data_IF_398343497820
#
_entry.id   IF_398343497820
#
_cell.length_a   1.000
_cell.length_b   1.000
_cell.length_c   1.000
_cell.angle_alpha   90.00
_cell.angle_beta   90.00
_cell.angle_gamma   90.00
#
_symmetry.space_group_name_H-M   'P 1'
#
loop_
_entity.id
_entity.type
_entity.pdbx_description
1 polymer ?
#
# COMPACT_ATOMS: atom_id res chain seq x y z
N UNK A 1 34.82 17.35 17.73
CA UNK A 1 33.04 17.01 17.72
C UNK A 1 33.01 16.22 16.75
N UNK A 2 32.39 14.68 17.00
CA UNK A 2 31.44 14.00 15.99
C UNK A 2 30.46 14.56 16.41
N UNK A 3 29.65 14.36 15.35
CA UNK A 3 28.22 15.12 15.26
C UNK A 3 27.37 13.25 15.47
N UNK A 4 27.04 13.26 16.65
CA UNK A 4 26.12 12.32 17.08
C UNK A 4 25.40 11.29 15.84
N UNK A 5 25.26 10.37 15.67
CA UNK A 5 24.69 9.89 13.95
C UNK A 5 22.81 10.15 14.85
N UNK A 6 22.10 11.19 14.12
CA UNK A 6 21.10 11.76 14.07
C UNK A 6 19.65 10.37 14.21
N UNK A 7 20.37 9.67 13.92
CA UNK A 7 19.01 8.17 13.91
C UNK A 7 19.80 7.03 15.49
N UNK A 8 21.13 6.92 15.54
CA UNK A 8 21.46 6.47 16.80
C UNK A 8 21.25 5.26 17.06
N UNK A 9 20.72 4.00 17.95
CA UNK A 9 20.44 2.91 18.41
C UNK A 9 18.91 2.88 17.58
N UNK A 10 17.90 3.80 17.44
CA UNK A 10 17.33 3.74 16.75
C UNK A 10 16.85 3.06 15.33
N UNK A 11 18.17 3.04 14.63
CA UNK A 11 18.21 2.85 13.04
C UNK A 11 17.30 1.46 12.97
N UNK A 12 18.19 0.56 14.44
CA UNK A 12 17.60 -1.23 14.31
C UNK A 12 16.36 -1.26 14.20
N UNK A 13 15.65 -0.40 15.27
CA UNK A 13 14.38 -0.80 15.65
C UNK A 13 13.48 -0.28 14.73
N UNK A 14 13.90 0.80 13.92
CA UNK A 14 13.15 1.38 12.54
C UNK A 14 13.22 0.84 11.52
N UNK A 15 14.35 -0.07 10.74
CA UNK A 15 14.35 -1.24 10.12
C UNK A 15 13.44 -2.60 10.42
N UNK A 16 13.38 -3.11 11.98
CA UNK A 16 12.85 -4.14 11.85
C UNK A 16 11.15 -3.70 12.13
N UNK A 17 11.12 -2.44 12.33
CA UNK A 17 9.62 -1.36 12.20
C UNK A 17 9.14 -1.65 10.96
N UNK A 18 9.97 -1.58 9.75
CA UNK A 18 9.96 -1.69 8.22
C UNK A 18 8.55 -2.89 7.74
N UNK A 19 7.55 -2.41 7.23
CA UNK A 19 7.12 -3.53 6.36
C UNK A 19 7.98 -4.30 5.25
N UNK A 20 8.98 -3.34 4.75
CA UNK A 20 9.68 -3.71 3.89
C UNK A 20 11.12 -4.86 4.27
N UNK A 21 11.25 -5.50 5.18
CA UNK A 21 11.93 -6.03 6.25
C UNK A 21 10.99 -7.19 6.92
N UNK A 22 10.20 -7.70 6.53
CA UNK A 22 9.59 -9.16 7.18
C UNK A 22 10.30 -10.16 7.58
N UNK A 23 10.64 -11.36 8.35
CA UNK A 23 10.96 -12.02 8.88
C UNK A 23 11.02 -13.17 7.74
N UNK A 24 12.21 -13.88 7.50
CA UNK A 24 12.04 -15.23 6.49
C UNK A 24 11.09 -16.08 6.89
N UNK A 25 10.88 -16.43 8.45
CA UNK A 25 9.43 -16.96 8.33
C UNK A 25 8.00 -16.37 8.45
N UNK A 26 7.72 -15.15 8.31
CA UNK A 26 6.88 -14.22 7.98
C UNK A 26 6.44 -14.63 6.59
N UNK A 27 7.70 -14.21 5.41
CA UNK A 27 7.56 -14.24 4.10
C UNK A 27 7.01 -15.96 3.83
N UNK A 28 7.63 -17.29 4.44
CA UNK A 28 6.91 -18.17 4.32
C UNK A 28 5.64 -18.71 4.40
N UNK A 29 5.16 -17.97 5.28
CA UNK A 29 3.90 -18.07 5.40
C UNK A 29 2.93 -17.60 4.84
N UNK A 30 2.78 -16.30 3.69
CA UNK A 30 2.16 -15.12 3.17
C UNK A 30 1.52 -16.04 1.97
N UNK A 31 0.38 -15.85 1.92
CA UNK A 31 -0.45 -16.21 0.70
C UNK A 31 -0.23 -14.84 -0.45
N UNK A 32 0.92 -15.51 -1.61
CA UNK A 32 0.98 -15.22 -2.50
C UNK A 32 0.12 -14.28 -3.27
N UNK A 33 -0.96 -15.27 -3.73
CA UNK A 33 -1.76 -14.98 -4.50
C UNK A 33 -2.64 -14.08 -3.62
N UNK A 34 -2.70 -13.46 -2.82
CA UNK A 34 -3.49 -12.55 -1.90
C UNK A 34 -3.54 -11.40 -2.70
N UNK A 35 -5.28 -10.96 -3.30
CA UNK A 35 -5.24 -9.92 -3.93
C UNK A 35 -5.10 -8.67 -2.81
N UNK A 36 -4.12 -8.16 -3.56
CA UNK A 36 -3.70 -6.46 -2.74
C UNK A 36 -3.71 -5.37 -3.73
N UNK A 37 -4.37 -4.07 -3.21
CA UNK A 37 -4.33 -3.11 -3.56
C UNK A 37 -3.52 -2.03 -2.98
N UNK A 38 -2.91 -0.81 -3.59
CA UNK A 38 -1.83 0.03 -3.21
C UNK A 38 -2.87 0.89 -3.76
N UNK A 39 -3.29 1.82 -2.64
CA UNK A 39 -3.41 3.38 -2.97
C UNK A 39 -2.85 4.26 -2.62
N UNK A 40 -2.56 5.26 -3.45
CA UNK A 40 -2.06 7.00 -2.52
C UNK A 40 -2.11 7.93 -3.98
N UNK A 41 -1.79 9.24 -2.60
CA UNK A 41 -2.94 10.31 -3.28
C UNK A 41 -1.57 10.93 -4.42
N UNK A 42 -2.02 11.13 -5.52
CA UNK A 42 -1.61 12.35 -6.16
C UNK A 42 -0.44 13.37 -5.92
N UNK A 43 -1.52 13.74 -5.04
CA UNK A 43 -1.12 15.10 -4.27
C UNK A 43 -0.15 15.03 -3.08
N UNK A 44 0.47 13.90 -2.60
CA UNK A 44 0.77 14.25 -1.52
C UNK A 44 2.35 14.09 -1.88
N UNK A 45 3.44 14.60 -1.03
CA UNK A 45 4.78 14.93 -0.77
C UNK A 45 5.26 13.66 -0.80
N UNK A 46 6.04 12.93 -1.68
CA UNK A 46 7.07 12.03 -1.73
C UNK A 46 6.24 10.69 -1.31
N UNK A 47 4.92 10.52 -1.44
CA UNK A 47 4.50 9.26 -0.92
C UNK A 47 4.12 8.10 -2.51
N UNK A 48 4.57 8.26 -3.37
CA UNK A 48 4.29 8.19 -5.01
C UNK A 48 5.37 6.83 -5.14
N UNK A 49 6.52 7.47 -4.43
CA UNK A 49 8.07 6.91 -4.59
C UNK A 49 7.78 5.24 -3.51
N UNK A 50 7.05 5.88 -2.58
CA UNK A 50 6.97 4.61 -1.40
C UNK A 50 6.50 3.21 -1.92
N UNK A 51 5.01 3.80 -3.10
CA UNK A 51 3.65 2.46 -3.19
C UNK A 51 4.08 1.74 -4.28
N UNK A 52 5.49 2.60 -5.26
CA UNK A 52 6.46 2.11 -6.52
C UNK A 52 7.00 1.01 -5.70
N UNK A 53 8.07 1.34 -4.88
CA UNK A 53 8.82 0.73 -3.88
C UNK A 53 8.08 -0.45 -3.56
N UNK A 54 7.32 -0.36 -2.74
CA UNK A 54 6.65 -1.41 -1.92
C UNK A 54 6.07 -2.70 -3.23
N UNK A 55 5.59 -1.67 -4.43
CA UNK A 55 4.83 -2.96 -4.88
C UNK A 55 6.36 -3.60 -5.92
N UNK A 56 6.98 -2.84 -6.01
CA UNK A 56 8.41 -3.55 -6.22
C UNK A 56 8.79 -5.23 -5.72
N UNK A 57 8.82 -4.49 -4.34
CA UNK A 57 9.40 -5.40 -3.27
C UNK A 57 8.61 -6.31 -3.59
N UNK A 58 7.03 -6.56 -3.20
CA UNK A 58 6.31 -7.76 -3.17
C UNK A 58 5.77 -8.20 -4.26
N UNK A 59 6.51 -7.19 -5.52
CA UNK A 59 6.47 -8.62 -6.69
C UNK A 59 8.32 -9.39 -6.58
N UNK A 60 9.03 -9.07 -6.35
CA UNK A 60 10.41 -9.67 -6.48
C UNK A 60 10.26 -10.82 -4.84
N UNK A 61 9.40 -10.74 -3.84
CA UNK A 61 8.71 -12.22 -2.99
C UNK A 61 8.05 -12.91 -3.71
N UNK A 62 7.33 -12.70 -5.19
CA UNK A 62 6.39 -13.38 -5.93
C UNK A 62 5.07 -13.11 -5.39
N UNK A 63 4.73 -11.89 -4.97
CA UNK A 63 3.44 -11.62 -5.00
C UNK A 63 2.97 -11.51 -6.39
N UNK A 64 2.02 -12.07 -6.59
CA UNK A 64 1.42 -11.87 -8.40
C UNK A 64 0.37 -10.63 -8.48
N UNK A 65 -0.34 -10.63 -7.55
CA UNK A 65 -1.97 -9.80 -7.55
C UNK A 65 -1.65 -8.63 -6.95
N UNK A 66 -1.16 -7.50 -7.45
CA UNK A 66 -0.77 -6.21 -6.67
C UNK A 66 -1.30 -5.63 -7.55
N UNK A 67 -2.39 -4.56 -7.40
CA UNK A 67 -2.36 -3.76 -7.83
C UNK A 67 -1.96 -2.14 -7.46
N UNK A 68 -1.91 -0.83 -8.14
CA UNK A 68 -1.49 0.12 -7.68
C UNK A 68 -2.88 1.23 -8.51
N UNK A 69 -2.99 2.44 -7.39
CA UNK A 69 -4.03 2.88 -7.95
C UNK A 69 -3.68 4.89 -7.20
N UNK A 70 -3.18 5.22 -8.21
CA UNK A 70 -3.00 6.88 -8.03
C UNK A 70 -4.39 7.75 -8.14
N UNK A 71 -4.57 8.45 -6.84
CA UNK A 71 -5.59 9.13 -6.59
C UNK A 71 -5.65 10.46 -7.00
N UNK A 72 -6.23 10.95 -7.81
CA UNK A 72 -6.02 12.60 -8.67
C UNK A 72 -6.37 13.57 -7.77
N UNK A 73 -6.44 14.67 -7.44
CA UNK A 73 -7.14 15.51 -6.62
C UNK A 73 -6.96 15.80 -5.65
N UNK A 74 -6.34 14.49 -4.44
CA UNK A 74 -6.26 14.11 -2.89
C UNK A 74 -5.17 14.08 -2.70
N UNK A 75 -4.81 14.87 -1.48
CA UNK A 75 -3.63 14.60 -0.62
C UNK A 75 -3.80 13.47 0.63
N UNK A 76 -3.12 13.37 1.63
CA UNK A 76 -3.11 12.61 2.56
C UNK A 76 -4.29 12.62 3.50
N UNK A 77 -4.71 14.04 3.44
CA UNK A 77 -5.94 13.80 4.54
C UNK A 77 -6.90 13.59 3.87
N UNK A 78 -6.86 13.98 2.49
CA UNK A 78 -8.73 13.81 1.80
C UNK A 78 -8.63 12.77 0.85
N UNK A 79 -7.71 11.49 0.90
CA UNK A 79 -7.75 10.69 0.17
C UNK A 79 -8.99 9.59 0.67
N UNK A 80 -9.16 9.67 2.07
CA UNK A 80 -10.09 8.91 2.51
C UNK A 80 -11.16 10.21 2.41
N UNK A 81 -11.64 9.62 1.54
CA UNK A 81 -13.14 10.55 1.19
C UNK A 81 -14.60 10.31 1.63
N UNK A 82 -15.17 11.01 1.53
CA UNK A 82 -16.59 11.03 1.99
C UNK A 82 -16.96 9.46 2.81
N UNK A 83 -17.34 8.98 4.14
CA UNK A 83 -17.51 7.89 4.64
C UNK A 83 -19.24 8.09 4.69
N UNK A 84 -19.77 9.51 4.40
CA UNK A 84 -21.34 10.26 4.36
C UNK A 84 -21.95 9.28 3.65
N UNK A 85 -22.75 8.22 3.82
CA UNK A 85 -23.85 7.62 2.67
C UNK A 85 -24.71 8.12 1.92
N UNK A 86 -25.14 9.83 2.56
CA UNK A 86 -26.00 10.18 1.81
C UNK A 86 -25.14 11.27 0.54
N UNK A 87 -23.70 11.39 0.62
CA UNK A 87 -22.77 11.94 -0.63
C UNK A 87 -22.49 10.98 -1.37
N UNK A 88 -22.11 11.29 -3.22
CA UNK A 88 -21.41 10.54 -3.69
C UNK A 88 -20.37 9.98 -3.58
N UNK A 89 -19.98 8.54 -3.69
CA UNK A 89 -18.65 8.01 -3.27
C UNK A 89 -17.37 8.49 -3.67
N UNK A 90 -16.49 9.12 -2.78
CA UNK A 90 -15.10 9.21 -3.21
C UNK A 90 -14.45 8.24 -4.10
N UNK A 91 -13.35 9.24 -4.72
CA UNK A 91 -13.03 8.81 -5.61
C UNK A 91 -11.88 7.26 -5.19
N UNK A 92 -11.45 7.43 -3.89
CA UNK A 92 -11.07 6.18 -3.42
C UNK A 92 -11.82 4.90 -3.26
N UNK A 93 -13.09 5.22 -2.55
CA UNK A 93 -13.86 4.29 -2.38
C UNK A 93 -14.68 3.73 -3.40
N UNK A 94 -14.63 4.50 -4.66
CA UNK A 94 -15.23 4.04 -6.29
C UNK A 94 -14.15 3.06 -6.55
N UNK A 95 -12.44 3.62 -6.46
CA UNK A 95 -11.41 2.47 -6.55
C UNK A 95 -11.63 1.50 -6.13
N UNK A 96 -11.26 1.58 -4.32
CA UNK A 96 -11.97 0.20 -3.68
C UNK A 96 -12.72 -0.86 -3.65
N UNK A 97 -13.75 0.00 -4.51
CA UNK A 97 -15.19 -1.16 -4.91
C UNK A 97 -14.97 -1.87 -6.20
N UNK A 98 -14.50 -1.01 -7.23
CA UNK A 98 -13.88 -1.28 -7.78
C UNK A 98 -13.04 -2.65 -7.88
N UNK A 99 -12.14 -2.48 -7.19
CA UNK A 99 -10.93 -3.77 -7.09
C UNK A 99 -11.69 -5.16 -6.64
N UNK A 100 -12.53 -4.86 -5.39
CA UNK A 100 -13.07 -5.77 -4.59
C UNK A 100 -14.05 -6.17 -5.58
N UNK A 101 -14.96 -5.80 -6.35
CA UNK A 101 -15.90 -6.61 -7.30
C UNK A 101 -14.87 -7.25 -8.54
N UNK A 102 -13.83 -6.83 -8.74
CA UNK A 102 -13.32 -7.55 -9.94
C UNK A 102 -12.60 -8.66 -9.60
N UNK A 103 -11.80 -8.37 -8.24
CA UNK A 103 -11.39 -9.77 -7.50
C UNK A 103 -12.23 -10.82 -7.04
N UNK A 104 -13.81 -10.34 -6.68
CA UNK A 104 -14.63 -11.33 -6.44
C UNK A 104 -15.53 -12.16 -7.54
N UNK A 105 -15.46 -10.83 -8.68
CA UNK A 105 -15.97 -11.54 -10.05
C UNK A 105 -15.19 -12.34 -10.76
N UNK A 106 -13.96 -12.47 -10.77
CA UNK A 106 -13.32 -13.26 -11.41
C UNK A 106 -13.20 -14.38 -11.00
N UNK A 107 -13.28 -14.92 -9.70
CA UNK A 107 -13.27 -16.16 -9.24
C UNK A 107 -14.64 -16.42 -9.56
N UNK A 108 -15.78 -16.12 -10.14
CA UNK A 108 -17.06 -16.83 -10.23
C UNK A 108 -17.48 -17.25 -11.73
N UNK A 109 -15.75 -17.01 -12.43
CA UNK A 109 -16.29 -17.28 -13.92
C UNK A 109 -15.65 -18.43 -14.57
N UNK A 110 -15.33 -19.69 -13.05
CA UNK A 110 -15.38 -21.12 -13.93
C UNK A 110 -16.01 -21.92 -13.32
#
# INVERSE_FOLDING_TARGET
>A
MALDPVFGHGVQVRRESSVMQPSVASLGSMKKDLPMLLLYAKDDFHLDEDAIELKAWLNSLGFTHVACEEIPGTNHFTIIGNVNANLPPSRSTQAITKFIRDVTTEKNGH
#
